data_IF_687571862833
#
_entry.id   IF_687571862833
#
_cell.length_a   1.000
_cell.length_b   1.000
_cell.length_c   1.000
_cell.angle_alpha   90.00
_cell.angle_beta   90.00
_cell.angle_gamma   90.00
#
_symmetry.space_group_name_H-M   'P 1'
#
loop_
_entity.id
_entity.type
_entity.pdbx_description
1 polymer ?
#
# COMPACT_ATOMS: atom_id res chain seq x y z
N UNK A 1 -3.50 -10.36 10.51
CA UNK A 1 -2.47 -9.78 11.40
C UNK A 1 -1.79 -10.64 12.73
N UNK A 2 -2.52 -11.84 13.56
CA UNK A 2 -2.33 -12.11 14.84
C UNK A 2 -1.41 -13.12 14.83
N UNK A 3 -0.99 -13.79 13.42
CA UNK A 3 0.35 -14.33 13.40
C UNK A 3 1.33 -14.00 13.66
N UNK A 4 1.82 -12.36 12.98
CA UNK A 4 3.18 -12.40 12.92
C UNK A 4 3.21 -10.69 14.00
N UNK A 5 1.90 -10.49 14.39
CA UNK A 5 1.96 -9.38 15.79
C UNK A 5 2.12 -9.99 17.12
N UNK A 6 3.02 -9.67 17.82
CA UNK A 6 3.82 -10.10 18.97
C UNK A 6 3.44 -9.40 20.25
N UNK A 7 3.30 -9.37 21.67
CA UNK A 7 3.52 -9.00 22.56
C UNK A 7 5.13 -9.19 23.29
N UNK A 8 5.47 -8.25 23.11
CA UNK A 8 6.72 -8.29 24.02
C UNK A 8 6.52 -8.10 25.60
N UNK A 9 7.13 -9.31 26.38
CA UNK A 9 6.94 -8.81 27.73
C UNK A 9 8.36 -8.85 28.20
N UNK A 10 8.96 -8.32 29.00
CA UNK A 10 10.37 -8.22 29.72
C UNK A 10 10.08 -8.99 31.25
N UNK A 11 10.72 -9.48 31.51
CA UNK A 11 10.78 -9.35 33.36
C UNK A 11 12.26 -9.87 34.03
N UNK A 12 12.61 -9.41 34.93
CA UNK A 12 13.44 -9.53 35.46
C UNK A 12 13.52 -10.28 36.75
N UNK A 13 14.16 -10.85 37.30
CA UNK A 13 14.16 -11.45 39.23
C UNK A 13 14.02 -10.76 39.81
N UNK A 14 14.73 -9.19 39.53
CA UNK A 14 15.02 -8.14 40.94
C UNK A 14 13.80 -7.29 40.65
N UNK A 15 11.90 -7.69 39.59
CA UNK A 15 11.09 -6.89 39.97
C UNK A 15 10.87 -6.02 38.60
N UNK A 16 11.74 -5.88 37.31
CA UNK A 16 11.88 -4.89 36.74
C UNK A 16 11.30 -5.48 35.53
N UNK A 17 10.06 -4.88 35.55
CA UNK A 17 9.41 -5.23 34.27
C UNK A 17 9.22 -4.49 32.99
N UNK A 18 8.67 -4.79 31.49
CA UNK A 18 8.44 -3.53 30.87
C UNK A 18 7.18 -4.91 29.35
N UNK A 19 6.61 -4.08 29.22
CA UNK A 19 5.80 -4.21 27.91
C UNK A 19 5.84 -3.50 26.59
N UNK A 20 5.97 -4.01 25.62
CA UNK A 20 5.55 -3.52 24.53
C UNK A 20 5.12 -4.58 22.98
N UNK A 21 4.43 -3.79 21.62
CA UNK A 21 4.30 -4.63 20.67
C UNK A 21 5.59 -5.08 20.38
N UNK A 22 5.49 -6.18 18.85
CA UNK A 22 6.67 -6.23 17.94
C UNK A 22 5.77 -6.67 16.62
N UNK A 23 7.00 -6.82 15.30
CA UNK A 23 5.98 -8.02 14.48
C UNK A 23 7.28 -9.01 14.36
N UNK A 24 7.00 -9.94 13.71
CA UNK A 24 7.64 -11.23 13.47
C UNK A 24 8.10 -11.17 11.90
N UNK A 25 9.24 -10.97 11.62
CA UNK A 25 9.37 -10.83 10.05
C UNK A 25 10.35 -12.24 9.80
N UNK A 26 10.65 -12.60 8.66
CA UNK A 26 11.48 -13.66 8.43
C UNK A 26 12.93 -13.37 7.75
N UNK A 27 13.66 -13.43 7.52
CA UNK A 27 15.04 -12.68 6.82
C UNK A 27 16.35 -13.99 6.82
N UNK A 28 16.46 -13.96 5.68
CA UNK A 28 17.58 -15.64 5.30
C UNK A 28 17.32 -16.84 6.03
N UNK A 29 15.67 -17.29 6.26
CA UNK A 29 15.37 -17.99 7.70
C UNK A 29 15.44 -18.18 8.70
N UNK A 30 15.60 -17.16 8.94
CA UNK A 30 15.77 -16.50 10.56
C UNK A 30 14.74 -15.73 10.75
N UNK A 31 14.13 -15.91 12.07
CA UNK A 31 13.05 -15.24 12.59
C UNK A 31 13.45 -14.47 13.69
N UNK A 32 12.96 -13.48 13.22
CA UNK A 32 13.13 -11.99 14.00
C UNK A 32 12.27 -11.04 14.67
N UNK A 33 11.81 -10.48 15.65
CA UNK A 33 11.22 -9.46 16.12
C UNK A 33 11.71 -8.31 15.85
N UNK A 34 10.60 -7.63 15.06
CA UNK A 34 10.93 -5.56 15.03
C UNK A 34 10.30 -5.09 15.79
N UNK A 35 10.82 -4.07 16.65
CA UNK A 35 10.17 -3.27 17.95
C UNK A 35 10.90 -1.95 18.11
N UNK A 36 10.11 -1.12 18.98
CA UNK A 36 10.89 0.05 19.35
C UNK A 36 11.99 -0.38 20.63
N UNK A 37 12.81 0.33 20.66
CA UNK A 37 13.70 0.29 20.85
C UNK A 37 13.69 0.41 23.07
N UNK A 38 13.10 1.33 23.50
CA UNK A 38 12.65 1.09 24.81
C UNK A 38 11.72 0.07 25.16
N UNK A 39 10.67 -0.82 24.55
CA UNK A 39 10.47 -1.60 24.36
C UNK A 39 10.97 -3.07 25.47
N UNK A 40 12.34 -3.10 25.17
CA UNK A 40 13.15 -3.78 25.64
C UNK A 40 14.32 -3.34 26.93
N UNK A 41 13.71 -1.94 27.30
CA UNK A 41 15.22 -1.46 28.40
C UNK A 41 14.04 -1.53 29.84
N UNK A 42 14.93 -1.34 31.01
CA UNK A 42 14.26 -0.69 32.06
C UNK A 42 15.10 0.55 32.64
N UNK A 43 14.70 1.21 33.53
CA UNK A 43 15.15 2.59 34.30
C UNK A 43 16.14 1.77 35.51
N UNK A 44 16.96 2.25 35.57
CA UNK A 44 18.16 1.81 36.88
C UNK A 44 18.61 3.05 37.12
N UNK A 45 18.71 3.83 38.07
CA UNK A 45 19.52 5.05 38.35
C UNK A 45 19.29 6.16 37.41
N UNK A 46 18.67 6.24 37.32
CA UNK A 46 18.23 7.52 35.48
C UNK A 46 19.26 7.19 34.16
N UNK A 47 19.40 5.66 34.07
CA UNK A 47 19.76 5.08 33.44
C UNK A 47 19.15 4.31 32.86
N UNK A 48 19.19 4.08 31.19
CA UNK A 48 18.08 2.99 30.48
C UNK A 48 19.27 1.65 30.24
N UNK A 49 18.77 0.49 30.57
CA UNK A 49 19.17 -0.59 30.78
C UNK A 49 18.74 -1.60 30.06
N UNK A 50 19.41 -2.21 29.15
CA UNK A 50 18.95 -3.56 28.30
C UNK A 50 18.17 -4.50 28.44
N UNK A 51 17.11 -5.61 29.17
CA UNK A 51 17.41 -6.56 29.06
C UNK A 51 17.84 -7.57 28.31
N UNK A 52 18.35 -8.82 29.38
CA UNK A 52 19.19 -9.88 28.71
C UNK A 52 17.91 -10.73 27.84
N UNK A 53 18.69 -11.30 26.91
CA UNK A 53 17.66 -12.16 26.21
C UNK A 53 16.75 -13.27 26.69
N UNK A 54 17.10 -13.53 28.17
CA UNK A 54 16.43 -14.61 28.79
C UNK A 54 15.66 -13.92 29.26
N UNK A 55 15.54 -12.77 29.35
CA UNK A 55 14.39 -11.73 30.51
C UNK A 55 13.27 -11.51 29.42
N UNK A 56 13.50 -11.28 28.39
CA UNK A 56 12.46 -11.45 27.08
C UNK A 56 11.59 -12.74 26.84
N UNK A 57 10.14 -12.29 26.56
CA UNK A 57 9.42 -13.36 26.21
C UNK A 57 8.41 -12.80 25.37
N UNK A 58 8.44 -13.54 23.91
CA UNK A 58 7.51 -12.85 22.78
C UNK A 58 6.35 -13.64 23.19
N UNK A 59 4.81 -13.40 23.34
CA UNK A 59 4.10 -13.73 23.47
C UNK A 59 3.33 -13.82 22.13
N UNK A 60 2.93 -14.48 20.55
CA UNK A 60 1.72 -14.68 20.01
C UNK A 60 0.46 -15.14 20.02
N UNK A 61 -0.37 -14.76 19.84
CA UNK A 61 -1.94 -14.88 20.00
C UNK A 61 -2.61 -15.43 18.94
N UNK A 62 -2.75 -16.57 18.56
CA UNK A 62 -3.38 -17.25 17.12
C UNK A 62 -4.23 -17.81 17.72
N UNK A 63 -5.64 -17.92 16.78
CA UNK A 63 -6.22 -18.08 17.34
C UNK A 63 -7.14 -18.37 19.12
N UNK A 64 -6.76 -17.67 19.78
CA UNK A 64 -7.12 -17.92 20.96
C UNK A 64 -6.53 -18.82 21.51
N UNK A 65 -5.30 -18.76 21.03
CA UNK A 65 -4.12 -19.91 21.48
C UNK A 65 -2.73 -18.88 22.11
N UNK A 66 -2.53 -19.42 23.06
CA UNK A 66 -1.21 -18.33 23.36
C UNK A 66 0.10 -19.00 23.14
N UNK A 67 0.95 -18.50 22.41
CA UNK A 67 2.23 -19.17 22.07
C UNK A 67 3.24 -18.19 23.26
N UNK A 68 4.19 -18.50 23.19
CA UNK A 68 5.23 -17.75 23.92
C UNK A 68 7.24 -18.51 23.01
N UNK A 69 7.56 -17.45 22.67
CA UNK A 69 8.95 -17.49 21.85
C UNK A 69 10.01 -16.66 22.88
N UNK A 70 11.04 -18.08 22.67
CA UNK A 70 12.04 -17.80 23.05
C UNK A 70 12.95 -16.71 22.12
N UNK A 71 13.78 -15.63 22.88
CA UNK A 71 14.42 -15.01 22.33
C UNK A 71 16.03 -15.43 22.40
N UNK A 72 16.34 -15.21 20.97
CA UNK A 72 17.83 -16.03 20.94
C UNK A 72 18.82 -15.02 21.19
N UNK A 73 19.02 -14.12 20.73
CA UNK A 73 19.76 -12.68 20.90
C UNK A 73 18.98 -11.42 20.54
N UNK A 74 19.64 -10.84 20.95
CA UNK A 74 19.39 -9.42 20.52
C UNK A 74 20.51 -8.69 19.36
N UNK A 75 20.18 -8.83 18.56
CA UNK A 75 21.26 -8.70 17.30
C UNK A 75 21.63 -6.92 17.75
N UNK A 76 20.51 -5.98 17.28
CA UNK A 76 20.51 -5.22 17.40
C UNK A 76 20.01 -3.96 18.43
N UNK A 77 20.13 -2.99 19.30
CA UNK A 77 19.09 -2.39 19.67
C UNK A 77 19.36 -0.27 19.53
N UNK A 78 18.94 0.09 19.75
CA UNK A 78 18.71 1.67 19.84
C UNK A 78 17.94 2.06 20.87
N UNK A 79 18.29 2.98 21.41
CA UNK A 79 16.91 3.20 22.89
C UNK A 79 16.90 4.89 22.70
N UNK A 80 17.54 5.83 22.06
CA UNK A 80 18.23 6.94 21.74
C UNK A 80 17.48 7.29 20.49
N UNK A 81 17.51 8.34 19.61
CA UNK A 81 16.76 8.88 18.54
C UNK A 81 16.31 8.09 17.78
N UNK A 82 17.11 7.07 16.96
CA UNK A 82 16.21 5.84 15.96
C UNK A 82 15.25 4.86 17.06
N UNK A 83 15.20 4.14 18.65
CA UNK A 83 14.55 3.87 19.03
C UNK A 83 14.17 2.53 18.79
N UNK A 84 14.77 1.63 18.22
CA UNK A 84 14.51 0.32 17.46
C UNK A 84 15.50 -1.10 18.30
N UNK A 85 14.63 -1.65 18.04
CA UNK A 85 15.26 -3.36 18.57
C UNK A 85 15.02 -4.18 17.53
N UNK A 86 15.90 -5.39 16.84
CA UNK A 86 15.73 -6.47 16.40
C UNK A 86 16.08 -7.83 17.38
N UNK A 87 15.35 -8.48 17.51
CA UNK A 87 15.30 -9.90 18.30
C UNK A 87 15.58 -11.17 17.55
N UNK A 88 16.36 -11.13 17.48
CA UNK A 88 16.22 -13.10 16.84
C UNK A 88 15.54 -14.00 17.72
N UNK A 89 14.75 -15.12 17.28
CA UNK A 89 13.67 -15.69 17.79
C UNK A 89 14.00 -16.64 17.53
N UNK A 90 13.90 -18.23 18.29
CA UNK A 90 13.21 -19.60 17.73
C UNK A 90 11.80 -19.84 16.73
N UNK A 91 12.68 -20.22 15.55
CA UNK A 91 12.01 -20.87 14.47
C UNK A 91 10.90 -21.25 15.09
N UNK A 92 9.73 -20.65 14.23
CA UNK A 92 8.32 -21.25 14.16
C UNK A 92 7.50 -21.72 13.70
N UNK A 93 6.80 -23.02 13.96
CA UNK A 93 6.44 -24.21 12.76
C UNK A 93 4.90 -24.14 13.20
N UNK A 94 4.06 -23.10 12.70
CA UNK A 94 2.69 -23.12 13.19
C UNK A 94 1.92 -22.99 11.73
N UNK A 95 2.67 -23.21 10.68
CA UNK A 95 2.05 -23.69 8.91
C UNK A 95 1.94 -22.00 8.31
N UNK A 96 1.94 -20.96 9.07
CA UNK A 96 2.18 -19.81 8.70
C UNK A 96 3.20 -19.60 7.71
N UNK A 97 3.19 -19.31 6.57
CA UNK A 97 4.30 -18.82 5.56
C UNK A 97 4.73 -17.00 5.93
N UNK A 98 5.56 -16.88 6.82
CA UNK A 98 6.17 -15.30 7.24
C UNK A 98 6.81 -15.02 6.04
N UNK A 99 7.48 -15.50 5.95
CA UNK A 99 8.47 -15.23 4.66
C UNK A 99 8.19 -14.61 3.09
N UNK A 100 6.94 -15.58 2.85
CA UNK A 100 5.84 -14.87 1.92
C UNK A 100 4.82 -13.68 2.05
N UNK A 101 4.35 -14.19 3.68
CA UNK A 101 2.71 -12.95 3.68
C UNK A 101 3.70 -11.83 4.57
N UNK A 102 4.46 -11.70 4.91
CA UNK A 102 4.89 -10.55 6.32
C UNK A 102 6.24 -10.28 5.22
N UNK A 103 6.27 -8.72 4.71
CA UNK A 103 7.44 -7.98 4.15
C UNK A 103 7.66 -6.69 4.66
N UNK A 104 8.58 -6.07 4.72
CA UNK A 104 8.84 -4.59 4.88
C UNK A 104 9.15 -4.27 3.59
N UNK A 105 8.33 -2.54 3.79
CA UNK A 105 8.23 -1.47 2.30
C UNK A 105 8.40 -0.71 2.88
N UNK A 106 8.80 0.60 2.07
CA UNK A 106 9.01 1.73 2.25
C UNK A 106 7.32 2.35 1.73
N UNK A 107 6.73 3.43 2.42
CA UNK A 107 5.62 3.76 1.91
C UNK A 107 5.54 4.11 0.79
N UNK A 108 4.95 4.41 -0.45
CA UNK A 108 4.57 5.08 -1.29
C UNK A 108 3.15 5.87 -1.77
N UNK A 109 2.37 5.51 -1.23
CA UNK A 109 0.92 6.10 -1.65
C UNK A 109 0.23 7.05 -0.23
N UNK A 110 0.22 8.06 -0.66
CA UNK A 110 -0.22 8.67 0.78
C UNK A 110 -1.66 8.22 1.33
N UNK A 111 -2.52 7.66 0.57
CA UNK A 111 -4.25 7.65 0.68
C UNK A 111 -4.56 5.87 0.96
N UNK A 112 -3.70 5.04 1.29
CA UNK A 112 -3.58 3.84 1.94
C UNK A 112 -4.25 3.52 3.21
N UNK A 113 -5.13 2.56 3.54
CA UNK A 113 -5.34 2.09 4.68
C UNK A 113 -4.63 1.22 5.49
N UNK A 114 -3.95 1.89 6.67
CA UNK A 114 -2.60 1.30 7.21
C UNK A 114 -3.72 0.44 8.58
N UNK A 115 -2.91 -0.44 9.18
CA UNK A 115 -4.02 -0.77 10.23
C UNK A 115 -2.01 -1.43 11.22
N UNK A 116 -2.74 -1.34 12.55
CA UNK A 116 -1.49 -2.08 13.07
C UNK A 116 -2.68 -3.09 14.45
N UNK A 117 -1.79 -3.75 15.03
CA UNK A 117 -2.40 -4.92 16.45
C UNK A 117 -1.36 -4.38 17.51
N UNK A 118 -1.83 -3.75 18.49
CA UNK A 118 -1.24 -3.21 19.85
C UNK A 118 -1.91 -4.09 20.95
N UNK A 119 -1.16 -4.41 21.55
CA UNK A 119 -0.99 -4.89 22.88
C UNK A 119 -1.32 -4.17 24.23
N UNK A 120 -2.23 -3.47 24.40
CA UNK A 120 -2.57 -2.87 25.73
C UNK A 120 -2.84 -3.27 27.57
N UNK A 121 -2.68 -2.45 27.85
CA UNK A 121 -3.47 -3.38 29.10
C UNK A 121 -5.04 -3.46 29.23
N UNK A 122 -5.74 -2.55 28.44
CA UNK A 122 -6.86 -3.24 28.20
C UNK A 122 -7.37 -3.83 27.39
N UNK A 123 -6.78 -4.47 26.12
CA UNK A 123 -6.33 -5.70 25.07
C UNK A 123 -5.20 -6.03 25.17
N UNK A 124 -5.01 -7.06 26.14
CA UNK A 124 -3.88 -7.90 26.67
C UNK A 124 -3.32 -8.70 25.65
N UNK A 125 -4.72 -9.14 24.50
CA UNK A 125 -5.04 -10.13 23.58
C UNK A 125 -4.45 -9.94 22.31
N UNK A 126 -4.29 -8.56 22.13
CA UNK A 126 -4.27 -7.88 20.95
C UNK A 126 -5.36 -7.33 20.69
N UNK A 127 -5.17 -5.98 19.91
CA UNK A 127 -6.02 -5.14 19.10
C UNK A 127 -5.82 -4.83 17.78
N UNK A 128 -6.63 -5.19 17.00
CA UNK A 128 -6.85 -4.40 15.56
C UNK A 128 -6.67 -3.18 15.78
N UNK A 129 -6.18 -1.59 15.19
CA UNK A 129 -6.55 -0.73 15.22
C UNK A 129 -5.99 -0.23 13.78
N UNK A 130 -7.23 0.57 13.33
CA UNK A 130 -7.06 1.18 11.62
C UNK A 130 -6.93 2.70 11.58
N UNK A 131 -5.89 2.97 11.07
CA UNK A 131 -5.26 4.19 10.91
C UNK A 131 -6.23 5.46 9.61
N UNK A 132 -6.71 6.10 10.43
CA UNK A 132 -7.73 7.34 9.39
C UNK A 132 -6.73 8.44 8.76
N UNK A 133 -5.86 8.50 8.88
CA UNK A 133 -4.43 9.61 8.79
C UNK A 133 -3.13 9.13 8.84
N UNK A 134 -2.69 9.22 7.78
CA UNK A 134 -1.22 9.00 8.10
C UNK A 134 -0.20 10.80 7.51
N UNK A 135 0.37 11.48 8.19
CA UNK A 135 1.23 12.25 8.14
C UNK A 135 2.57 12.57 8.50
N UNK A 136 3.32 13.18 8.22
CA UNK A 136 4.96 13.12 8.24
C UNK A 136 5.22 12.74 9.84
N UNK A 137 5.70 11.52 9.94
CA UNK A 137 5.94 10.80 11.51
C UNK A 137 4.81 10.81 12.79
N UNK A 138 3.16 10.93 12.07
CA UNK A 138 2.05 10.90 12.76
C UNK A 138 1.09 10.33 12.48
N UNK A 139 0.01 9.10 13.06
CA UNK A 139 -0.60 8.48 12.70
C UNK A 139 -2.07 8.90 13.32
N UNK A 140 -2.90 9.04 12.78
CA UNK A 140 -4.68 9.18 13.75
C UNK A 140 -5.56 8.26 13.35
N UNK A 141 -6.25 7.61 14.33
CA UNK A 141 -6.67 6.81 14.60
C UNK A 141 -8.46 7.09 14.24
N UNK A 142 -9.02 6.22 13.45
CA UNK A 142 -10.37 6.28 13.02
C UNK A 142 -11.16 5.63 14.17
N UNK A 143 -10.76 4.65 15.45
CA UNK A 143 -11.66 3.66 16.14
C UNK A 143 -10.86 4.15 17.81
N UNK A 144 -11.24 5.11 18.31
CA UNK A 144 -10.88 5.27 19.84
C UNK A 144 -12.14 4.41 20.68
N UNK A 145 -12.46 3.99 20.28
CA UNK A 145 -14.04 2.99 20.95
C UNK A 145 -13.45 1.58 21.50
N UNK A 146 -13.14 1.28 22.66
CA UNK A 146 -12.71 -0.16 23.29
C UNK A 146 -14.47 -0.30 23.83
N UNK A 147 -15.07 -1.50 23.70
CA UNK A 147 -16.20 -2.01 23.98
C UNK A 147 -17.36 -0.94 24.40
N UNK A 148 -17.36 0.27 23.50
CA UNK A 148 -18.43 1.47 23.67
C UNK A 148 -18.09 2.25 24.03
N UNK A 149 -16.70 2.10 25.08
CA UNK A 149 -15.98 3.12 26.08
C UNK A 149 -14.95 3.90 25.16
N UNK A 150 -15.21 4.68 25.52
CA UNK A 150 -13.79 6.07 25.36
C UNK A 150 -13.04 5.73 25.91
N UNK A 151 -11.78 5.31 25.73
CA UNK A 151 -10.52 5.36 26.45
C UNK A 151 -9.27 6.48 26.41
N UNK A 152 -8.43 6.80 27.37
CA UNK A 152 -8.06 7.49 26.97
C UNK A 152 -6.73 7.36 26.04
N UNK A 153 -5.85 8.66 25.51
CA UNK A 153 -4.82 8.30 24.77
C UNK A 153 -3.17 7.31 25.41
N UNK A 154 -3.51 7.33 26.79
CA UNK A 154 -2.30 6.63 27.65
C UNK A 154 -2.52 4.95 27.90
N UNK A 155 -4.33 5.32 28.15
CA UNK A 155 -4.35 3.40 27.92
C UNK A 155 -4.68 3.08 27.20
N UNK A 156 -4.54 3.45 25.68
CA UNK A 156 -4.76 2.79 24.51
C UNK A 156 -3.08 2.69 24.22
N UNK A 157 -2.30 3.53 24.19
CA UNK A 157 -0.90 3.70 23.71
C UNK A 157 0.16 2.73 24.56
N UNK A 158 -0.24 2.82 25.96
CA UNK A 158 0.84 1.84 26.77
C UNK A 158 0.25 0.50 26.53
N UNK A 159 2.08 -0.15 25.59
CA UNK A 159 2.05 -0.91 25.25
C UNK A 159 1.73 -1.66 23.53
N UNK A 160 1.65 -0.29 23.21
CA UNK A 160 1.73 -0.40 21.57
C UNK A 160 2.62 0.15 20.75
N UNK A 161 3.61 0.47 21.68
CA UNK A 161 5.08 0.84 21.22
C UNK A 161 5.80 -0.42 20.76
N UNK A 162 5.94 0.00 19.48
CA UNK A 162 6.65 -1.42 18.76
C UNK A 162 5.70 -2.45 17.74
N UNK A 163 4.97 -1.70 17.66
CA UNK A 163 3.65 -2.24 16.74
C UNK A 163 3.88 -1.91 15.51
N UNK A 164 4.33 -2.84 14.63
CA UNK A 164 4.02 -2.45 13.25
C UNK A 164 2.96 -1.64 12.45
N UNK A 165 3.16 -1.13 11.92
CA UNK A 165 1.97 -0.47 10.52
C UNK A 165 2.40 -0.97 9.36
N UNK A 166 1.13 -1.65 9.25
CA UNK A 166 0.84 -2.49 8.13
C UNK A 166 -0.13 -2.15 6.85
N UNK A 167 0.14 -2.22 5.51
CA UNK A 167 -0.62 -2.17 4.37
C UNK A 167 -0.86 -3.64 3.81
N UNK A 168 -2.24 -3.39 3.52
CA UNK A 168 -2.60 -5.37 3.35
C UNK A 168 -2.67 -5.37 1.74
N UNK A 169 -1.67 -5.61 1.05
CA UNK A 169 -1.89 -6.00 -0.33
C UNK A 169 -1.67 -6.96 -1.18
N UNK A 170 -1.99 -7.37 -2.12
CA UNK A 170 -1.69 -8.78 -3.25
C UNK A 170 -1.73 -10.22 -1.98
N UNK A 171 -2.58 -10.25 -0.69
CA UNK A 171 -2.53 -11.46 0.40
C UNK A 171 -1.23 -11.14 0.89
N UNK A 172 -0.22 -9.92 1.45
CA UNK A 172 0.70 -9.98 1.65
C UNK A 172 0.62 -8.88 2.89
N UNK A 173 1.31 -8.59 4.06
CA UNK A 173 0.97 -7.63 4.67
C UNK A 173 2.71 -7.02 4.41
N UNK A 174 2.58 -5.43 4.59
CA UNK A 174 3.74 -4.63 4.57
C UNK A 174 3.67 -3.79 5.47
N UNK A 175 5.10 -4.28 6.52
CA UNK A 175 5.28 -3.44 7.25
C UNK A 175 5.87 -2.45 6.97
N UNK A 176 5.40 -1.12 7.01
CA UNK A 176 5.97 0.32 6.74
C UNK A 176 6.72 1.13 7.88
N UNK A 177 6.79 0.65 9.11
CA UNK A 177 7.14 1.12 9.80
C UNK A 177 6.64 0.82 11.25
N UNK A 178 7.46 1.13 12.20
CA UNK A 178 6.73 0.50 13.82
C UNK A 178 6.36 2.33 14.89
N UNK A 179 5.33 1.65 15.58
CA UNK A 179 5.06 2.82 16.62
C UNK A 179 6.30 2.98 17.37
N UNK A 180 6.32 4.20 18.24
CA UNK A 180 7.39 4.33 19.14
C UNK A 180 6.81 5.13 20.25
N UNK A 181 5.54 6.48 20.09
CA UNK A 181 5.44 7.27 21.49
C UNK A 181 3.90 7.72 20.83
N UNK A 182 3.57 8.43 21.48
CA UNK A 182 2.15 9.33 21.34
C UNK A 182 2.64 10.39 21.86
N UNK A 183 2.42 11.16 21.11
CA UNK A 183 2.70 13.09 20.79
C UNK A 183 2.15 13.81 21.99
N UNK A 184 1.15 13.39 22.90
CA UNK A 184 0.70 14.25 24.57
C UNK A 184 0.03 13.21 24.88
N UNK A 185 0.08 12.92 26.31
CA UNK A 185 -0.63 12.14 26.89
C UNK A 185 -2.02 12.56 27.33
N UNK A 186 -2.01 13.50 27.38
CA UNK A 186 -3.51 14.21 27.12
C UNK A 186 -4.47 14.22 26.25
N UNK A 187 -3.85 13.58 25.28
CA UNK A 187 -4.95 13.79 24.01
C UNK A 187 -6.01 12.39 23.77
N UNK A 188 -7.23 13.03 23.37
CA UNK A 188 -8.22 12.41 23.66
C UNK A 188 -8.57 12.14 21.82
N UNK A 189 -7.23 12.61 20.95
CA UNK A 189 -6.69 11.91 19.75
C UNK A 189 -6.09 11.87 19.74
N UNK A 190 -5.51 10.43 19.70
CA UNK A 190 -4.64 9.91 20.19
C UNK A 190 -3.25 10.29 18.62
N UNK A 191 -2.42 10.90 18.29
CA UNK A 191 -1.94 11.20 17.45
C UNK A 191 -0.33 10.08 17.98
N UNK A 192 -0.18 8.97 17.19
CA UNK A 192 0.68 7.63 18.01
C UNK A 192 1.95 8.68 16.83
N UNK A 193 3.01 8.65 17.57
CA UNK A 193 4.39 8.87 16.71
C UNK A 193 4.74 7.85 15.82
N UNK A 194 5.49 7.24 15.24
CA UNK A 194 5.98 6.00 14.15
C UNK A 194 7.50 6.41 13.71
N UNK A 195 8.18 5.49 12.88
CA UNK A 195 9.07 5.34 12.55
C UNK A 195 9.50 4.18 11.32
N UNK A 196 10.08 5.27 10.22
CA UNK A 196 10.52 4.25 9.47
C UNK A 196 10.56 2.67 9.30
N UNK A 197 10.15 1.81 8.92
CA UNK A 197 11.34 0.47 8.70
C UNK A 197 12.49 0.15 8.32
N UNK A 198 13.17 1.64 7.61
CA UNK A 198 14.47 2.12 7.09
C UNK A 198 15.57 1.57 8.18
N UNK A 199 15.34 2.03 9.25
CA UNK A 199 16.03 1.48 10.71
C UNK A 199 16.36 0.15 10.37
N UNK A 200 15.74 -0.62 10.28
CA UNK A 200 16.42 -2.05 10.10
C UNK A 200 17.07 -2.94 8.46
N UNK A 201 17.29 -1.81 7.89
CA UNK A 201 17.70 -1.98 6.48
C UNK A 201 19.48 -2.61 7.37
N UNK A 202 20.01 -1.54 8.11
CA UNK A 202 21.34 -2.15 8.38
C UNK A 202 21.61 -3.37 9.15
N UNK A 203 20.48 -3.94 9.19
CA UNK A 203 20.46 -4.93 9.63
C UNK A 203 19.93 -6.93 9.26
N UNK A 204 18.69 -6.44 8.93
CA UNK A 204 18.09 -7.23 7.95
C UNK A 204 18.11 -7.06 6.33
N UNK A 205 18.33 -8.14 5.59
CA UNK A 205 18.72 -8.10 4.50
C UNK A 205 17.44 -7.33 3.57
N UNK A 206 17.65 -7.34 1.96
CA UNK A 206 16.74 -7.33 0.87
C UNK A 206 15.36 -8.84 0.90
N UNK A 207 15.84 -9.64 1.69
CA UNK A 207 15.06 -10.37 1.46
C UNK A 207 13.87 -10.45 2.04
N UNK A 208 14.10 -9.64 2.94
CA UNK A 208 12.39 -9.83 4.01
C UNK A 208 12.05 -8.32 3.14
N UNK A 209 12.73 -7.89 2.43
CA UNK A 209 12.11 -6.45 1.90
C UNK A 209 11.26 -6.75 0.61
N UNK A 210 10.25 -6.14 0.22
CA UNK A 210 9.55 -5.51 -0.60
C UNK A 210 8.95 -4.92 -1.46
N UNK A 211 9.46 -3.88 -2.40
CA UNK A 211 9.20 -2.91 -3.10
C UNK A 211 7.44 -2.71 -3.43
N UNK A 212 6.28 -2.11 -2.53
CA UNK A 212 5.12 -2.34 -2.91
C UNK A 212 4.80 -1.68 -4.45
N UNK A 213 5.80 -0.50 -5.30
CA UNK A 213 5.63 -0.28 -6.42
C UNK A 213 5.63 -1.76 -7.25
N UNK A 214 6.81 -2.32 -7.07
CA UNK A 214 7.24 -3.59 -7.98
C UNK A 214 6.03 -4.38 -7.82
N UNK A 215 5.95 -4.81 -6.96
CA UNK A 215 4.52 -5.51 -7.55
C UNK A 215 3.81 -5.05 -8.17
N UNK A 216 2.94 -3.94 -7.77
CA UNK A 216 1.71 -3.23 -8.73
C UNK A 216 2.35 -3.31 -10.20
N UNK A 217 3.57 -3.08 -10.82
CA UNK A 217 4.68 -3.38 -11.34
C UNK A 217 4.64 -4.12 -12.59
N UNK A 218 5.03 -5.43 -10.86
CA UNK A 218 5.68 -6.53 -12.03
C UNK A 218 4.08 -7.20 -12.62
N UNK A 219 2.74 -6.50 -11.80
CA UNK A 219 1.36 -7.58 -12.59
C UNK A 219 1.10 -6.31 -13.20
N UNK A 220 1.25 -5.41 -13.39
CA UNK A 220 1.32 -4.42 -14.77
C UNK A 220 1.76 -5.61 -15.95
N UNK A 221 3.33 -5.31 -15.82
CA UNK A 221 4.34 -6.07 -16.67
C UNK A 221 3.19 -7.04 -17.09
N UNK A 222 3.13 -8.02 -16.10
CA UNK A 222 2.41 -9.33 -16.75
C UNK A 222 1.20 -8.72 -17.85
N UNK A 223 0.13 -7.92 -17.23
CA UNK A 223 -0.52 -7.56 -18.14
C UNK A 223 -0.49 -7.42 -19.27
N UNK A 224 0.96 -6.39 -19.57
CA UNK A 224 0.84 -5.10 -20.42
C UNK A 224 2.06 -6.58 -21.90
N UNK A 225 2.24 -7.25 -21.26
CA UNK A 225 3.21 -8.07 -21.72
C UNK A 225 2.03 -9.67 -22.28
N UNK A 226 0.74 -9.39 -21.98
CA UNK A 226 -0.16 -10.45 -22.08
C UNK A 226 -0.30 -10.06 -23.64
N UNK A 227 -0.13 -10.95 -24.79
CA UNK A 227 -0.68 -11.16 -25.93
C UNK A 227 -2.51 -11.11 -26.05
N UNK A 228 -2.71 -10.13 -26.39
CA UNK A 228 -4.20 -10.13 -26.32
C UNK A 228 -4.90 -10.90 -27.57
N UNK A 229 -5.22 -12.27 -27.41
CA UNK A 229 -5.21 -13.14 -28.32
C UNK A 229 -6.51 -12.56 -29.02
N UNK A 230 -6.54 -12.95 -30.79
CA UNK A 230 -7.27 -12.28 -31.98
C UNK A 230 -8.69 -12.88 -31.24
N UNK A 231 -8.90 -14.09 -30.75
CA UNK A 231 -10.53 -14.17 -29.96
C UNK A 231 -10.92 -13.41 -29.15
N UNK A 232 -9.96 -13.19 -28.04
CA UNK A 232 -10.36 -12.05 -27.17
C UNK A 232 -11.04 -10.87 -27.93
N UNK A 233 -10.35 -10.30 -28.94
CA UNK A 233 -10.59 -9.30 -29.73
C UNK A 233 -12.06 -9.38 -30.33
N UNK A 234 -12.61 -10.56 -30.85
CA UNK A 234 -13.48 -11.03 -31.34
C UNK A 234 -14.47 -11.37 -30.40
N UNK A 235 -14.64 -11.98 -29.59
CA UNK A 235 -15.27 -11.05 -28.57
C UNK A 235 -16.06 -10.46 -28.21
N UNK A 236 -14.87 -9.24 -27.94
CA UNK A 236 -15.39 -8.26 -27.51
C UNK A 236 -16.15 -7.46 -28.22
N UNK A 237 -15.90 -7.67 -29.83
CA UNK A 237 -16.37 -7.05 -30.65
C UNK A 237 -18.20 -7.60 -30.94
N UNK A 238 -18.02 -9.07 -30.65
CA UNK A 238 -19.56 -9.22 -30.37
C UNK A 238 -20.17 -8.92 -29.69
N UNK A 239 -19.63 -8.83 -28.29
CA UNK A 239 -20.59 -8.30 -26.91
C UNK A 239 -20.49 -6.80 -26.93
N UNK A 240 -20.38 -6.05 -27.61
CA UNK A 240 -19.89 -4.88 -27.78
C UNK A 240 -20.12 -4.13 -28.86
N UNK A 241 -21.12 -4.47 -29.97
CA UNK A 241 -21.33 -3.97 -30.64
C UNK A 241 -21.56 -2.44 -31.01
N UNK A 242 -22.44 -1.89 -30.45
CA UNK A 242 -22.57 -0.33 -29.98
C UNK A 242 -21.08 0.82 -30.34
N UNK A 243 -20.60 -0.28 -28.87
CA UNK A 243 -19.06 0.31 -29.00
C UNK A 243 -18.50 0.23 -30.06
N UNK A 244 -18.31 -0.65 -30.63
CA UNK A 244 -17.61 -0.97 -32.22
C UNK A 244 -17.86 0.16 -32.79
N UNK A 245 -19.12 0.35 -33.62
CA UNK A 245 -19.77 1.87 -34.14
C UNK A 245 -19.67 2.65 -34.01
N UNK A 246 -19.38 3.01 -32.14
CA UNK A 246 -18.49 4.56 -32.14
C UNK A 246 -17.59 4.59 -32.40
N UNK A 247 -16.41 3.71 -31.73
CA UNK A 247 -15.09 3.81 -32.35
C UNK A 247 -14.74 3.61 -33.42
N UNK A 248 -15.71 3.07 -34.01
CA UNK A 248 -15.19 2.99 -35.96
C UNK A 248 -15.47 4.70 -36.36
N UNK A 249 -16.99 4.78 -36.26
CA UNK A 249 -16.71 6.31 -36.60
C UNK A 249 -15.90 7.30 -35.76
N UNK A 250 -15.53 7.07 -34.70
CA UNK A 250 -14.32 8.24 -34.45
C UNK A 250 -13.37 7.37 -34.70
N UNK A 251 -12.90 6.40 -35.12
CA UNK A 251 -11.32 6.39 -35.94
C UNK A 251 -11.17 7.07 -37.65
N UNK A 252 -12.82 6.96 -37.67
CA UNK A 252 -12.45 7.25 -39.52
C UNK A 252 -12.51 8.89 -39.66
N UNK A 253 -12.60 9.46 -38.44
CA UNK A 253 -12.74 11.09 -38.31
C UNK A 253 -10.80 11.00 -37.97
N UNK A 254 -10.53 10.63 -36.58
CA UNK A 254 -9.33 10.49 -36.58
C UNK A 254 -7.93 10.07 -36.95
N UNK A 255 -8.41 9.14 -38.10
CA UNK A 255 -7.66 8.24 -38.73
C UNK A 255 -8.03 7.60 -40.43
N UNK A 256 -8.33 8.12 -40.66
CA UNK A 256 -8.84 7.72 -42.10
C UNK A 256 -7.94 6.74 -42.90
N UNK A 257 -7.02 6.61 -43.20
CA UNK A 257 -6.14 5.96 -43.44
C UNK A 257 -5.82 4.50 -42.97
N UNK A 258 -6.52 4.44 -41.72
CA UNK A 258 -5.50 3.75 -40.49
C UNK A 258 -6.87 2.93 -39.72
N UNK A 259 -8.22 3.45 -40.39
CA UNK A 259 -8.96 2.32 -39.09
C UNK A 259 -8.84 1.57 -38.31
N UNK A 260 -9.11 0.66 -39.32
CA UNK A 260 -9.12 -1.02 -38.99
C UNK A 260 -8.31 -1.10 -37.95
N UNK A 261 -6.88 -0.66 -38.35
CA UNK A 261 -5.36 -0.85 -37.32
C UNK A 261 -5.73 -0.57 -35.86
N UNK A 262 -6.13 0.80 -35.91
CA UNK A 262 -6.40 1.83 -34.59
C UNK A 262 -7.75 1.18 -33.77
N UNK A 263 -8.79 0.71 -34.43
CA UNK A 263 -9.72 -0.03 -33.67
C UNK A 263 -8.74 -0.95 -33.14
N UNK A 264 -8.34 -2.43 -33.47
CA UNK A 264 -7.99 -2.85 -33.02
C UNK A 264 -6.66 -2.16 -31.62
N UNK A 265 -5.91 -1.67 -32.17
CA UNK A 265 -5.10 -0.68 -30.80
C UNK A 265 -6.10 -0.52 -29.61
N UNK A 266 -6.86 0.70 -30.10
CA UNK A 266 -7.56 0.73 -28.91
C UNK A 266 -8.94 -0.21 -28.11
N UNK A 267 -9.23 -1.72 -29.13
CA UNK A 267 -9.51 -2.53 -28.08
C UNK A 267 -8.60 -3.25 -27.34
N UNK A 268 -7.21 -3.30 -27.63
CA UNK A 268 -6.26 -3.83 -27.14
C UNK A 268 -5.95 -3.06 -25.66
N UNK A 269 -5.57 -1.39 -25.83
CA UNK A 269 -5.80 -0.85 -25.00
C UNK A 269 -6.66 -1.05 -23.65
N UNK A 270 -8.05 -0.96 -24.32
CA UNK A 270 -8.94 -0.86 -23.30
C UNK A 270 -9.10 -2.31 -22.29
N UNK A 271 -8.78 -3.63 -23.11
CA UNK A 271 -8.73 -4.69 -22.78
C UNK A 271 -7.64 -5.21 -21.29
N UNK A 272 -6.61 -4.55 -21.76
CA UNK A 272 -4.91 -4.61 -20.81
C UNK A 272 -5.52 -3.73 -19.68
N UNK A 273 -6.32 -2.46 -20.00
CA UNK A 273 -6.00 -1.59 -18.72
C UNK A 273 -7.34 -2.25 -18.14
N UNK A 274 -8.75 -2.72 -18.71
CA UNK A 274 -9.81 -3.56 -17.43
C UNK A 274 -9.13 -4.51 -16.56
N UNK A 275 -7.77 -5.57 -17.04
CA UNK A 275 -7.38 -6.34 -16.57
C UNK A 275 -6.49 -5.56 -15.56
N UNK A 276 -5.64 -4.36 -15.62
CA UNK A 276 -4.52 -3.94 -14.68
C UNK A 276 -5.28 -3.23 -14.33
N UNK A 277 -6.11 -2.52 -14.53
CA UNK A 277 -6.70 -1.21 -13.34
C UNK A 277 -7.83 -1.97 -12.51
N UNK A 278 -8.14 -3.06 -12.68
CA UNK A 278 -8.76 -4.05 -11.53
C UNK A 278 -7.69 -4.22 -10.60
N UNK A 279 -6.53 -4.28 -10.97
CA UNK A 279 -5.98 -5.13 -9.71
C UNK A 279 -5.79 -3.45 -8.78
N UNK A 280 -5.87 -2.50 -9.25
CA UNK A 280 -5.46 -0.97 -8.64
C UNK A 280 -6.55 -0.70 -7.68
N UNK A 281 -8.02 -1.01 -8.42
CA UNK A 281 -9.27 -0.95 -7.88
C UNK A 281 -9.30 -1.45 -6.62
N UNK A 282 -9.15 -2.87 -6.68
CA UNK A 282 -9.23 -4.33 -6.09
C UNK A 282 -8.52 -3.70 -4.06
N UNK A 283 -7.27 -3.64 -5.04
CA UNK A 283 -6.17 -3.44 -3.93
C UNK A 283 -5.99 -1.88 -3.05
N UNK A 284 -6.64 -0.58 -3.88
CA UNK A 284 -6.50 0.80 -3.25
C UNK A 284 -8.03 1.59 -3.90
N UNK A 285 -9.25 1.15 -3.62
CA UNK A 285 -10.61 1.90 -4.05
C UNK A 285 -10.14 3.29 -3.85
N UNK A 286 -9.86 3.54 -2.74
CA UNK A 286 -9.43 5.01 -2.25
C UNK A 286 -8.84 5.98 -3.62
N UNK A 287 -7.98 5.05 -3.99
CA UNK A 287 -6.48 5.85 -5.04
C UNK A 287 -7.23 5.70 -6.42
N UNK A 288 -7.66 4.89 -6.76
CA UNK A 288 -8.74 4.20 -8.08
C UNK A 288 -9.76 5.60 -8.02
N UNK A 289 -10.87 5.44 -7.27
CA UNK A 289 -11.42 6.85 -7.20
C UNK A 289 -11.15 8.24 -7.33
N UNK A 290 -9.90 8.29 -6.67
CA UNK A 290 -9.28 9.56 -6.67
C UNK A 290 -8.44 10.02 -8.62
N UNK A 291 -7.81 8.82 -8.87
CA UNK A 291 -7.23 8.53 -10.21
C UNK A 291 -8.90 9.13 -11.35
N UNK A 292 -9.97 8.43 -11.08
CA UNK A 292 -11.36 8.54 -11.87
C UNK A 292 -11.84 10.03 -11.96
N UNK A 293 -11.56 10.83 -10.41
CA UNK A 293 -12.63 11.84 -10.73
C UNK A 293 -11.47 12.52 -10.79
N UNK A 294 -9.60 12.63 -10.51
CA UNK A 294 -8.82 13.53 -11.62
C UNK A 294 -9.19 13.38 -13.26
N UNK A 295 -9.47 12.11 -13.99
CA UNK A 295 -9.44 12.17 -14.99
C UNK A 295 -11.34 12.87 -15.74
N UNK A 296 -11.99 12.35 -14.81
CA UNK A 296 -13.65 13.29 -15.41
C UNK A 296 -13.48 14.44 -15.30
N UNK A 297 -12.92 15.19 -14.04
CA UNK A 297 -12.59 16.70 -14.37
C UNK A 297 -11.89 17.00 -15.41
N UNK A 298 -10.71 16.84 -15.41
CA UNK A 298 -9.32 16.96 -16.86
C UNK A 298 -10.03 16.98 -17.81
N UNK A 299 -10.61 15.82 -18.15
CA UNK A 299 -11.39 15.26 -19.59
C UNK A 299 -12.63 16.20 -19.67
N UNK A 300 -13.36 16.90 -19.39
CA UNK A 300 -14.56 17.84 -19.07
C UNK A 300 -13.77 18.73 -19.44
N UNK A 301 -13.35 19.18 -18.38
CA UNK A 301 -12.32 20.87 -18.83
C UNK A 301 -12.02 20.73 -20.27
N UNK A 302 -11.08 19.88 -20.75
CA UNK A 302 -10.16 19.23 -22.38
C UNK A 302 -11.35 19.93 -23.43
N UNK A 303 -12.05 19.19 -23.21
CA UNK A 303 -12.60 18.78 -24.35
C UNK A 303 -14.15 19.79 -24.52
N UNK A 304 -14.22 20.84 -23.17
CA UNK A 304 -15.00 21.65 -23.34
C UNK A 304 -14.73 22.92 -24.29
N UNK A 305 -13.42 22.72 -24.68
CA UNK A 305 -12.12 23.77 -24.90
C UNK A 305 -12.19 23.17 -26.62
N UNK A 306 -12.38 21.79 -26.76
CA UNK A 306 -12.30 21.35 -28.05
C UNK A 306 -13.29 21.36 -29.12
N UNK A 307 -13.41 21.75 -30.76
CA UNK A 307 -14.55 21.39 -31.34
C UNK A 307 -14.89 20.35 -31.52
N UNK A 308 -16.25 20.53 -31.50
CA UNK A 308 -17.23 18.49 -32.04
C UNK A 308 -17.04 18.14 -33.23
N UNK A 309 -17.05 19.36 -34.31
CA UNK A 309 -16.66 19.53 -35.56
C UNK A 309 -15.28 19.52 -35.81
N UNK A 310 -14.58 18.83 -36.72
CA UNK A 310 -13.59 19.15 -37.58
C UNK A 310 -13.35 19.63 -38.62
N UNK A 311 -12.68 20.46 -39.60
CA UNK A 311 -12.77 20.14 -41.20
C UNK A 311 -11.54 19.56 -41.64
N UNK A 312 -10.65 19.25 -40.87
CA UNK A 312 -9.48 17.92 -41.20
C UNK A 312 -9.31 16.90 -40.28
N UNK A 313 -8.86 16.02 -40.62
CA UNK A 313 -8.48 14.63 -39.97
C UNK A 313 -6.91 15.19 -39.04
N UNK A 314 -6.26 15.77 -39.75
CA UNK A 314 -5.06 16.16 -39.27
C UNK A 314 -5.22 17.27 -37.52
N UNK A 315 -6.55 17.94 -38.00
CA UNK A 315 -6.72 18.89 -36.80
C UNK A 315 -7.11 17.87 -35.14
N UNK A 316 -8.21 17.15 -36.14
CA UNK A 316 -8.95 16.41 -34.64
C UNK A 316 -7.89 15.52 -33.95
N UNK A 317 -7.45 14.54 -34.90
CA UNK A 317 -5.81 13.84 -34.19
C UNK A 317 -4.80 14.63 -33.32
N UNK A 318 -4.22 15.78 -34.20
CA UNK A 318 -3.49 16.77 -32.77
C UNK A 318 -4.31 17.29 -32.17
N UNK A 319 -5.68 17.61 -31.90
CA UNK A 319 -6.38 17.73 -30.24
C UNK A 319 -6.67 16.02 -29.45
N UNK A 320 -6.74 15.49 -30.15
CA UNK A 320 -6.64 14.06 -29.60
C UNK A 320 -5.38 13.79 -28.68
N UNK A 321 -4.24 13.94 -29.43
CA UNK A 321 -2.62 13.39 -29.42
C UNK A 321 -2.18 14.98 -28.50
N UNK A 322 -2.49 15.86 -28.56
CA UNK A 322 -2.96 16.88 -27.43
C UNK A 322 -3.18 16.58 -25.89
N UNK A 323 -4.60 16.02 -26.03
CA UNK A 323 -5.50 15.94 -24.83
C UNK A 323 -4.81 14.50 -23.99
N UNK A 324 -3.85 13.61 -24.91
CA UNK A 324 -3.55 12.47 -24.01
C UNK A 324 -1.97 12.69 -23.51
N UNK A 325 -1.14 13.56 -24.33
CA UNK A 325 -0.15 14.15 -23.22
C UNK A 325 -0.58 15.31 -22.49
N UNK A 326 -1.72 15.84 -22.24
CA UNK A 326 -1.66 16.58 -21.39
C UNK A 326 -1.99 16.16 -19.57
N UNK A 327 -3.43 14.71 -20.33
CA UNK A 327 -3.77 14.04 -19.21
C UNK A 327 -2.47 12.96 -18.61
N UNK A 328 -2.01 12.34 -19.62
CA UNK A 328 -0.74 11.66 -18.94
C UNK A 328 0.28 12.59 -18.34
N UNK A 329 0.58 13.91 -18.10
CA UNK A 329 1.39 14.89 -17.44
C UNK A 329 0.36 14.78 -16.22
N UNK A 330 -0.71 15.21 -16.43
CA UNK A 330 -1.61 15.31 -14.85
C UNK A 330 -1.77 14.29 -14.14
N UNK A 331 -1.90 12.99 -14.63
CA UNK A 331 -1.53 11.49 -13.83
C UNK A 331 -0.37 11.51 -13.60
N UNK A 332 0.71 11.49 -14.21
CA UNK A 332 2.42 11.71 -14.22
C UNK A 332 2.87 12.27 -12.41
N UNK A 333 1.84 13.53 -12.07
CA UNK A 333 2.31 14.01 -11.30
C UNK A 333 1.49 13.26 -9.36
N UNK A 334 0.52 12.32 -10.24
CA UNK A 334 -0.50 11.54 -9.07
C UNK A 334 0.81 10.17 -8.35
N UNK A 335 1.16 9.52 -9.57
CA UNK A 335 2.52 8.80 -9.44
C UNK A 335 3.72 9.47 -9.47
N UNK A 336 4.25 9.40 -7.95
CA UNK A 336 5.70 10.59 -7.69
C UNK A 336 6.92 9.47 -8.26
N UNK A 337 6.58 8.54 -8.40
CA UNK A 337 7.97 7.48 -8.50
C UNK A 337 7.51 6.45 -10.35
N UNK A 338 6.94 7.53 -11.17
CA UNK A 338 6.89 6.94 -12.45
C UNK A 338 8.10 6.49 -12.88
N UNK A 339 9.04 6.18 -12.77
CA UNK A 339 10.42 5.35 -13.24
C UNK A 339 10.67 5.30 -14.94
N UNK A 340 11.89 5.83 -15.11
CA UNK A 340 11.67 5.80 -16.79
C UNK A 340 11.29 4.75 -17.75
N UNK A 341 11.57 3.50 -16.95
CA UNK A 341 11.11 2.44 -17.77
C UNK A 341 9.79 1.82 -17.20
N UNK A 342 8.52 2.46 -17.05
CA UNK A 342 7.22 1.87 -16.87
C UNK A 342 6.41 3.05 -16.91
N UNK A 343 5.88 3.51 -17.82
CA UNK A 343 4.89 4.72 -18.41
C UNK A 343 3.28 4.08 -17.81
N UNK A 344 3.10 3.86 -16.56
CA UNK A 344 1.95 3.59 -15.89
C UNK A 344 0.81 4.72 -16.00
N UNK A 345 1.25 5.67 -16.28
CA UNK A 345 0.53 7.18 -16.39
C UNK A 345 0.32 6.86 -17.75
N UNK A 346 0.74 6.70 -18.96
CA UNK A 346 0.73 6.87 -20.53
C UNK A 346 -0.47 5.39 -20.42
N UNK A 347 -0.14 4.31 -20.14
CA UNK A 347 -1.02 3.18 -20.44
C UNK A 347 -2.39 3.11 -19.59
N UNK A 348 -2.14 4.24 -18.52
CA UNK A 348 -3.89 5.06 -17.95
C UNK A 348 -4.64 5.54 -18.66
N UNK A 349 -3.75 6.51 -19.34
CA UNK A 349 -4.54 7.49 -19.96
C UNK A 349 -5.07 6.49 -21.20
N UNK A 350 -3.82 5.61 -21.89
CA UNK A 350 -4.83 5.27 -23.44
C UNK A 350 -5.53 4.30 -23.09
N UNK A 351 -5.49 3.62 -21.92
CA UNK A 351 -7.09 2.95 -21.57
C UNK A 351 -8.10 3.90 -21.02
N UNK A 352 -8.29 5.02 -20.41
CA UNK A 352 -9.46 5.79 -20.25
C UNK A 352 -9.69 6.17 -21.51
N UNK A 353 -8.69 6.74 -22.24
CA UNK A 353 -9.12 7.26 -23.54
C UNK A 353 -9.53 6.10 -24.36
N UNK A 354 -9.18 4.94 -24.45
CA UNK A 354 -9.75 3.91 -25.40
C UNK A 354 -11.46 4.11 -24.94
N UNK A 355 -11.77 3.63 -23.45
CA UNK A 355 -13.07 3.69 -22.87
C UNK A 355 -13.71 4.57 -23.51
N UNK A 356 -13.01 5.86 -23.24
CA UNK A 356 -14.53 6.88 -23.48
C UNK A 356 -14.35 7.06 -24.98
N UNK A 357 -13.36 6.95 -25.91
CA UNK A 357 -13.79 6.50 -27.63
C UNK A 357 -14.78 5.47 -27.76
N UNK A 358 -14.77 4.14 -26.77
CA UNK A 358 -15.75 3.04 -27.33
C UNK A 358 -17.28 3.63 -26.58
N UNK A 359 -17.48 4.33 -25.19
CA UNK A 359 -18.48 4.76 -24.91
C UNK A 359 -19.33 5.99 -25.62
N UNK A 360 -18.98 7.03 -26.05
CA UNK A 360 -19.19 8.21 -27.03
C UNK A 360 -19.01 9.57 -25.87
N UNK A 361 -18.21 9.06 -24.84
CA UNK A 361 -17.86 10.32 -23.70
C UNK A 361 -17.19 11.29 -24.42
N UNK A 362 -16.18 11.19 -25.51
CA UNK A 362 -15.56 12.01 -26.35
C UNK A 362 -16.12 12.08 -27.96
N UNK A 363 -16.41 13.01 -28.19
CA UNK A 363 -16.98 13.32 -29.67
C UNK A 363 -16.01 13.83 -30.45
N UNK A 364 -15.91 13.16 -31.66
CA UNK A 364 -15.14 13.38 -32.94
C UNK A 364 -16.16 13.33 -34.23
N UNK A 365 -16.53 14.74 -35.15
CA UNK A 365 -17.16 14.92 -36.28
C UNK A 365 -16.46 15.05 -37.26
N UNK A 366 -16.95 14.80 -38.41
CA UNK A 366 -16.37 15.81 -39.70
C UNK A 366 -17.23 16.22 -39.86
N UNK A 367 -16.84 17.44 -40.19
CA UNK A 367 -17.87 18.31 -41.47
C UNK A 367 -18.51 18.22 -42.29
#
# INVERSE_FOLDING_TARGET
MQHFAVKIVCRKDSGETNTGSGTIVVDNGHFYVLTAGHCICYQNKGKYLIFNPKEISIVQYSESVEKVHRVLDIVKSDTGESDYAVLEIEKIEDGFDYAKKVKRAKMIVPNDTFQFVGYTKVASKGRLFSVSKVGDHCLHLSNLQIDGQVCSGEELSRGCSGAGIFLYRHSRYYMLGYLTDIRDNSAAYSDFLWKDEENFNEILSDDSRDDITVDLIQKWDEYDELEIEQVQIDKFREENSEWMDNLRRKCAVLYPNEVDSKIKIFIDDYIRGEGSFQCIKDSNPTFDDDLQKLMNREIYRRTKMMPTVYESSTSARQDFLDLADYLTKRVKAKFPEDREELDLSSSYVDYQLASRLLNCSLKFKKS
#
